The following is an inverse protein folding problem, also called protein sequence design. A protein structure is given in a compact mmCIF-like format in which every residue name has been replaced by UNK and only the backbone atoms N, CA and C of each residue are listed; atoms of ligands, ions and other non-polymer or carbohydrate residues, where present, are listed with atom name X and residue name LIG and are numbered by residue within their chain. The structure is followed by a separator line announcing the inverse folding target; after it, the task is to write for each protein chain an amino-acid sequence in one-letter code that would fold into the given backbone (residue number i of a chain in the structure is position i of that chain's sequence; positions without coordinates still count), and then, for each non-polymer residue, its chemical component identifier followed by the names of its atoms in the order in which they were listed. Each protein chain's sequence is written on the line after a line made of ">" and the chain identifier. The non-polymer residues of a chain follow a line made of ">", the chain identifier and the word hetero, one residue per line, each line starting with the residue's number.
data_IF_166681500951
#
_entry.id   IF_166681500951
#
_cell.length_a   1.000
_cell.length_b   1.000
_cell.length_c   1.000
_cell.angle_alpha   90.00
_cell.angle_beta   90.00
_cell.angle_gamma   90.00
#
_symmetry.space_group_name_H-M   'P 1'
#
loop_
_entity.id
_entity.type
_entity.pdbx_description
1 polymer ?
#
# COMPACT_ATOMS: atom_id res chain seq x y z
N UNK A 1 -5.82 28.98 3.18
CA UNK A 1 -6.64 28.14 2.75
C UNK A 1 -8.12 29.19 2.01
N UNK A 2 -8.32 28.64 1.14
CA UNK A 2 -9.62 29.16 0.02
C UNK A 2 -10.98 28.74 0.80
N UNK A 3 -11.36 29.31 1.67
CA UNK A 3 -12.78 28.95 2.30
C UNK A 3 -13.92 28.28 0.85
N UNK A 4 -13.85 27.00 0.41
CA UNK A 4 -15.05 26.23 -0.02
C UNK A 4 -16.37 26.23 0.93
N UNK A 5 -17.00 27.63 0.50
CA UNK A 5 -18.29 27.51 1.14
C UNK A 5 -19.58 26.90 0.82
N UNK A 6 -19.31 25.56 0.63
CA UNK A 6 -20.41 24.37 0.40
C UNK A 6 -20.44 23.62 1.51
N UNK A 7 -21.60 23.60 2.08
CA UNK A 7 -21.75 22.54 3.41
C UNK A 7 -22.33 21.03 1.69
N UNK A 8 -21.17 20.24 2.57
CA UNK A 8 -21.76 19.46 1.34
C UNK A 8 -22.93 18.68 1.96
N UNK A 9 -23.44 18.71 1.93
CA UNK A 9 -25.13 17.94 1.99
C UNK A 9 -25.33 16.68 1.69
N UNK A 10 -24.75 15.59 2.05
CA UNK A 10 -24.36 14.23 1.02
C UNK A 10 -25.19 13.40 2.14
N UNK A 11 -26.16 12.73 1.37
CA UNK A 11 -27.14 11.76 2.07
C UNK A 11 -26.21 10.92 2.76
N UNK A 12 -26.77 10.03 3.53
CA UNK A 12 -26.53 9.06 3.73
C UNK A 12 -25.81 7.87 2.63
N UNK A 13 -26.80 7.97 1.72
CA UNK A 13 -26.14 6.90 0.67
C UNK A 13 -24.98 7.17 0.00
N UNK A 14 -25.17 8.91 -0.12
CA UNK A 14 -23.56 9.46 -0.88
C UNK A 14 -22.41 9.32 -0.02
N UNK A 15 -22.77 9.54 1.07
CA UNK A 15 -21.87 9.32 1.94
C UNK A 15 -20.66 7.87 2.18
N UNK A 16 -21.53 6.64 1.88
CA UNK A 16 -21.26 5.45 2.00
C UNK A 16 -20.72 5.36 0.28
N UNK A 17 -21.01 5.73 -0.31
CA UNK A 17 -20.43 5.84 -1.98
C UNK A 17 -19.09 6.61 -2.13
N UNK A 18 -19.00 7.62 -1.60
CA UNK A 18 -18.02 8.29 -1.23
C UNK A 18 -16.37 8.09 -0.09
N UNK A 19 -17.44 7.05 0.71
CA UNK A 19 -15.80 6.18 1.52
C UNK A 19 -15.69 5.15 0.60
N UNK A 20 -16.53 4.27 -0.12
CA UNK A 20 -16.04 2.87 -1.16
C UNK A 20 -15.25 3.58 -2.27
N UNK A 21 -15.45 4.92 -2.56
CA UNK A 21 -14.67 5.67 -3.91
C UNK A 21 -13.05 6.00 -2.91
N UNK A 22 -13.21 6.59 -1.85
CA UNK A 22 -11.83 7.13 -1.46
C UNK A 22 -11.16 5.58 -0.89
N UNK A 23 -11.76 4.60 -0.29
CA UNK A 23 -11.44 3.14 0.10
C UNK A 23 -10.87 2.57 -0.93
N UNK A 24 -11.18 2.72 -2.51
CA UNK A 24 -10.74 1.66 -3.06
C UNK A 24 -9.49 2.86 -4.33
N UNK A 25 -9.55 4.04 -3.96
CA UNK A 25 -8.50 4.65 -4.16
C UNK A 25 -7.24 4.70 -3.27
N UNK A 26 -7.40 4.65 -1.95
CA UNK A 26 -6.36 4.82 -1.10
C UNK A 26 -5.82 2.81 -1.01
N UNK A 27 -6.68 1.64 -1.59
CA UNK A 27 -6.16 0.62 -1.68
C UNK A 27 -5.05 0.80 -3.22
N UNK A 28 -5.69 1.25 -4.01
CA UNK A 28 -5.07 1.41 -5.28
C UNK A 28 -3.71 1.88 -5.57
N UNK A 29 -3.79 3.09 -4.59
CA UNK A 29 -2.28 3.64 -3.84
C UNK A 29 -1.44 2.97 -3.64
N UNK A 30 -2.13 1.69 -2.54
CA UNK A 30 -1.15 1.06 -1.80
C UNK A 30 -0.87 -0.09 -2.87
N UNK A 31 -1.69 -0.53 -3.71
CA UNK A 31 -0.38 -1.96 -4.31
C UNK A 31 0.60 -1.55 -5.06
N UNK A 32 1.43 -0.21 -5.50
CA UNK A 32 2.37 0.09 -6.00
C UNK A 32 3.26 -0.41 -4.97
N UNK A 33 3.14 0.11 -3.37
CA UNK A 33 4.05 -0.02 -2.05
C UNK A 33 3.97 -1.31 -1.55
N UNK A 34 2.79 -2.35 -1.64
CA UNK A 34 2.81 -3.26 -0.82
C UNK A 34 2.56 -4.56 -2.06
N UNK A 35 2.59 -4.70 -2.90
CA UNK A 35 2.43 -4.97 -3.73
C UNK A 35 3.41 -6.28 -3.71
N UNK A 36 4.53 -5.73 -4.13
CA UNK A 36 6.19 -6.19 -4.53
C UNK A 36 6.59 -6.81 -3.28
N UNK A 37 5.96 -6.35 -1.96
CA UNK A 37 6.18 -7.48 -0.65
C UNK A 37 5.45 -8.69 -1.11
N UNK A 38 3.92 -8.77 -1.28
CA UNK A 38 3.42 -9.85 -2.04
C UNK A 38 3.76 -10.56 -2.38
N UNK A 39 4.52 -10.27 -3.54
CA UNK A 39 4.81 -10.56 -4.81
C UNK A 39 6.16 -12.09 -3.76
N UNK A 40 7.19 -11.20 -3.14
CA UNK A 40 8.17 -12.13 -2.59
C UNK A 40 7.24 -12.67 -1.27
N UNK A 41 6.86 -12.67 -0.87
CA UNK A 41 5.45 -13.48 -0.16
C UNK A 41 4.99 -14.85 -0.93
N UNK A 42 5.21 -14.98 -1.96
CA UNK A 42 4.69 -15.63 -2.79
C UNK A 42 5.63 -16.15 -2.90
N UNK A 43 6.89 -15.57 -3.35
CA UNK A 43 7.87 -16.36 -4.14
C UNK A 43 8.70 -17.14 -2.98
N UNK A 44 9.21 -16.51 -1.70
CA UNK A 44 9.21 -17.34 -0.71
C UNK A 44 8.35 -18.80 -0.43
N UNK A 45 7.16 -18.66 -0.11
CA UNK A 45 6.42 -20.03 0.13
C UNK A 45 6.26 -21.21 -1.11
N UNK A 46 6.61 -20.63 -2.40
CA UNK A 46 6.74 -21.27 -3.61
C UNK A 46 8.28 -22.20 -3.35
N UNK A 47 9.34 -21.64 -2.96
CA UNK A 47 10.35 -22.20 -2.70
C UNK A 47 10.30 -22.92 -1.35
N UNK A 48 9.88 -22.52 0.00
CA UNK A 48 9.44 -23.23 1.08
C UNK A 48 8.71 -24.18 1.04
N UNK A 49 8.24 -24.41 0.23
CA UNK A 49 6.83 -25.65 0.39
C UNK A 49 6.06 -25.29 0.77
N UNK A 50 5.39 -24.11 0.89
CA UNK A 50 4.60 -23.26 2.06
C UNK A 50 3.18 -22.85 1.33
N UNK A 51 2.24 -22.26 2.58
CA UNK A 51 1.12 -22.35 1.73
C UNK A 51 1.60 -20.72 1.16
N UNK A 52 1.06 -20.84 0.01
CA UNK A 52 1.32 -19.49 -1.06
C UNK A 52 0.65 -18.03 -1.05
N UNK A 53 -0.65 -18.55 -0.81
CA UNK A 53 -1.69 -17.27 -0.31
C UNK A 53 -1.73 -16.82 0.72
N UNK A 54 -1.26 -17.42 1.84
CA UNK A 54 -1.15 -17.18 3.35
C UNK A 54 0.18 -16.19 3.08
N UNK A 55 1.20 -16.99 2.63
CA UNK A 55 2.20 -16.10 2.58
C UNK A 55 2.54 -14.43 1.99
N UNK A 56 2.14 -14.47 0.69
CA UNK A 56 1.93 -13.57 0.34
C UNK A 56 0.56 -12.62 0.77
N UNK A 57 0.00 -12.90 1.37
CA UNK A 57 -0.82 -11.71 2.23
C UNK A 57 -0.50 -11.40 2.89
N UNK A 58 0.22 -12.30 4.08
CA UNK A 58 0.98 -11.85 4.97
C UNK A 58 1.77 -10.22 4.66
N UNK A 59 2.96 -10.70 3.68
CA UNK A 59 3.72 -9.53 3.46
C UNK A 59 3.18 -8.30 2.62
N UNK A 60 2.12 -8.68 2.29
CA UNK A 60 0.87 -8.00 1.22
C UNK A 60 0.13 -6.62 2.57
N UNK A 61 -0.14 -7.27 3.94
CA UNK A 61 -0.63 -6.86 4.88
C UNK A 61 0.61 -5.48 5.59
N UNK A 62 1.85 -6.19 5.54
CA UNK A 62 2.86 -5.75 6.37
C UNK A 62 3.60 -4.42 5.61
N UNK A 63 3.41 -5.12 4.23
CA UNK A 63 4.08 -3.71 3.39
C UNK A 63 2.97 -2.72 3.12
N UNK A 64 1.97 -3.33 3.20
CA UNK A 64 0.59 -2.31 3.71
C UNK A 64 0.60 -1.08 4.80
N UNK A 65 0.89 -1.48 5.94
CA UNK A 65 1.07 -1.42 7.10
C UNK A 65 2.28 -0.50 7.55
N UNK A 66 3.34 -0.58 6.91
CA UNK A 66 4.70 0.60 6.68
C UNK A 66 4.62 1.30 6.21
N UNK A 67 3.80 1.58 4.94
CA UNK A 67 3.39 2.34 3.76
C UNK A 67 2.66 3.48 4.34
N UNK A 68 1.77 2.88 5.05
CA UNK A 68 0.98 3.87 5.91
C UNK A 68 2.00 4.88 7.32
N UNK A 69 2.05 4.06 7.48
CA UNK A 69 2.90 4.80 8.33
C UNK A 69 4.12 5.61 8.05
N UNK A 70 4.96 5.16 7.08
CA UNK A 70 5.82 6.73 6.29
C UNK A 70 4.71 7.48 5.71
N UNK A 71 3.57 7.54 5.16
CA UNK A 71 2.99 8.59 4.73
C UNK A 71 2.29 9.29 5.73
N UNK A 72 1.88 8.81 6.66
CA UNK A 72 1.71 9.63 7.68
C UNK A 72 2.65 10.36 8.59
N UNK A 73 4.12 9.55 8.60
CA UNK A 73 5.17 10.32 8.88
C UNK A 73 5.81 11.50 7.49
N UNK A 74 5.43 11.27 6.14
CA UNK A 74 5.70 12.57 5.31
C UNK A 74 4.41 13.11 5.15
N UNK A 75 3.09 12.88 5.86
CA UNK A 75 1.83 13.95 5.78
C UNK A 75 2.97 15.05 6.89
N UNK A 76 3.16 14.75 8.18
CA UNK A 76 3.26 15.41 9.54
C UNK A 76 4.87 16.67 8.29
N UNK A 77 5.48 15.97 7.98
CA UNK A 77 6.67 16.96 7.51
C UNK A 77 6.21 17.76 6.20
N UNK A 78 4.70 17.85 5.90
CA UNK A 78 4.19 18.76 4.98
C UNK A 78 4.86 18.79 3.30
N UNK A 79 5.04 16.98 3.21
CA UNK A 79 5.77 17.17 1.86
C UNK A 79 4.31 16.70 0.87
N UNK A 80 3.03 16.72 1.20
CA UNK A 80 1.88 16.99 0.31
C UNK A 80 1.47 15.03 -0.62
N UNK A 81 1.75 15.69 -2.20
CA UNK A 81 1.39 14.97 -2.61
C UNK A 81 2.48 13.61 -3.18
N UNK A 82 3.64 14.26 -2.48
CA UNK A 82 4.82 13.44 -2.72
C UNK A 82 5.05 12.17 -1.48
N UNK A 83 4.28 12.22 -0.79
CA UNK A 83 3.89 11.68 0.35
C UNK A 83 3.68 10.15 0.00
N UNK A 84 2.82 10.05 -0.98
CA UNK A 84 2.62 8.72 -2.01
C UNK A 84 3.73 8.18 -2.59
N UNK A 85 4.86 8.81 -3.34
CA UNK A 85 5.63 7.67 -3.89
C UNK A 85 7.14 7.68 -3.10
N UNK A 86 7.22 8.58 -2.18
CA UNK A 86 7.95 8.54 -0.77
C UNK A 86 7.61 6.71 -0.19
N UNK A 87 6.33 7.26 0.50
CA UNK A 87 5.29 6.15 0.92
C UNK A 87 6.21 4.40 0.54
N UNK A 88 6.47 4.68 -0.71
CA UNK A 88 6.64 3.35 -1.28
C UNK A 88 8.06 2.72 -1.70
N UNK A 89 8.87 3.52 -1.37
CA UNK A 89 10.28 3.46 -1.30
C UNK A 89 10.77 2.52 0.03
N UNK A 90 10.52 2.40 0.87
CA UNK A 90 10.72 1.61 2.11
C UNK A 90 10.14 0.01 1.38
N UNK A 91 8.44 -0.03 1.28
CA UNK A 91 8.35 -1.11 0.39
C UNK A 91 9.03 -1.96 -0.65
N UNK A 92 9.73 -0.87 -1.60
CA UNK A 92 10.34 -1.27 -2.53
C UNK A 92 11.67 -1.69 -2.15
N UNK A 93 12.61 -1.40 -1.47
CA UNK A 93 13.94 -1.59 -0.30
C UNK A 93 13.58 -3.06 0.20
N UNK A 94 12.45 -2.80 0.80
CA UNK A 94 12.15 -4.30 1.58
C UNK A 94 11.94 -5.50 0.68
N UNK A 95 11.22 -5.24 -0.24
CA UNK A 95 11.36 -6.50 -1.29
C UNK A 95 12.23 -6.61 -2.21
N UNK A 96 13.30 -5.56 -2.67
CA UNK A 96 14.57 -6.31 -3.24
C UNK A 96 15.07 -6.68 -2.39
N UNK A 97 15.42 -6.42 -0.81
CA UNK A 97 16.38 -7.62 0.09
C UNK A 97 15.70 -8.95 0.52
N UNK A 98 14.48 -8.97 0.72
CA UNK A 98 13.61 -10.09 1.06
C UNK A 98 13.77 -10.77 -0.23
N UNK A 99 13.52 -10.35 -1.36
CA UNK A 99 13.81 -11.33 -2.58
C UNK A 99 14.57 -12.26 -2.53
N UNK A 100 14.55 -13.57 -2.63
CA UNK A 100 15.04 -15.26 -2.57
C UNK A 100 15.40 -15.18 -3.85
N UNK A 101 17.24 -15.66 -3.50
CA UNK A 101 18.10 -15.85 -4.38
C UNK A 101 17.35 -16.90 -5.66
N UNK A 102 17.68 -16.45 -7.06
CA UNK A 102 18.01 -17.57 -8.11
C UNK A 102 16.28 -16.88 -9.33
N UNK A 103 15.64 -15.92 -8.03
CA UNK A 103 14.40 -15.40 -8.74
C UNK A 103 14.08 -14.81 -10.17
N UNK A 104 15.01 -14.87 -10.59
CA UNK A 104 15.55 -13.94 -11.92
C UNK A 104 15.47 -15.26 -13.16
N UNK A 105 16.02 -16.12 -12.77
CA UNK A 105 16.44 -16.98 -14.11
C UNK A 105 15.33 -18.13 -14.28
N UNK A 106 14.37 -17.57 -14.46
CA UNK A 106 13.70 -18.64 -15.13
C UNK A 106 12.30 -17.26 -16.06
#
# INVERSE_FOLDING_TARGET
>A
MIPLGFELELSGGEQVVLLLVLGLLAVAAAVPASGPLGVVGVLRARRDGGRVLGNGLWYWVWGTAVSWAVMLGCARLGLGWWAVPVAWLPGWLAAWVLRPPGSLAR
#
